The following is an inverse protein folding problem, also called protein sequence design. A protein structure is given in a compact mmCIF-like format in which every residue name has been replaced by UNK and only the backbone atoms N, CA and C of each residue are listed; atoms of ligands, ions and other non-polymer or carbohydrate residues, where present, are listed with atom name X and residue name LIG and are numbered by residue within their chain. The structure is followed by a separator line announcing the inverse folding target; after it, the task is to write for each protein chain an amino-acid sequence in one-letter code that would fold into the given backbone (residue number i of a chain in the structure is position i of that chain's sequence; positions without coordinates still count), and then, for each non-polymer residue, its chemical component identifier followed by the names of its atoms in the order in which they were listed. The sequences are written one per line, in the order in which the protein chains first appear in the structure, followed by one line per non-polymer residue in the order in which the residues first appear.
data_IF_519311713856
#
_entry.id   IF_519311713856
#
_cell.length_a   1.000
_cell.length_b   1.000
_cell.length_c   1.000
_cell.angle_alpha   90.00
_cell.angle_beta   90.00
_cell.angle_gamma   90.00
#
_symmetry.space_group_name_H-M   'P 1'
#
loop_
_entity.id
_entity.type
_entity.pdbx_description
1 polymer ?
#
# COMPACT_ATOMS: atom_id res chain seq x y z
N UNK A 1 53.98 19.40 24.57
CA UNK A 1 53.77 19.16 22.87
C UNK A 1 52.71 19.00 22.53
N UNK A 2 52.56 20.13 22.10
CA UNK A 2 52.31 20.56 20.61
C UNK A 2 50.67 19.80 20.45
N UNK A 3 49.50 20.40 20.19
CA UNK A 3 49.45 21.73 19.90
C UNK A 3 49.06 21.50 17.86
N UNK A 4 47.81 21.25 17.45
CA UNK A 4 47.47 21.28 15.92
C UNK A 4 45.78 21.84 16.13
N UNK A 5 45.90 23.27 15.99
CA UNK A 5 44.28 24.18 15.78
C UNK A 5 44.87 23.96 13.98
N UNK A 6 43.18 23.36 13.71
CA UNK A 6 43.00 23.61 12.37
C UNK A 6 41.91 24.64 12.01
N UNK A 7 42.38 26.31 11.63
CA UNK A 7 41.27 26.99 11.95
C UNK A 7 40.71 26.81 10.39
N UNK A 8 39.22 26.97 10.21
CA UNK A 8 38.93 27.05 8.68
C UNK A 8 38.72 28.68 8.48
N UNK A 9 39.44 28.87 7.36
CA UNK A 9 39.18 30.17 6.86
C UNK A 9 38.35 29.92 6.00
N UNK A 10 37.41 31.31 6.25
CA UNK A 10 36.50 31.31 5.63
C UNK A 10 36.73 32.68 4.36
N UNK A 11 36.63 32.00 2.59
CA UNK A 11 37.19 32.64 1.77
C UNK A 11 36.17 33.80 1.87
N UNK A 12 36.90 35.18 1.11
CA UNK A 12 35.99 36.38 1.32
C UNK A 12 34.87 36.37 -0.20
N UNK A 13 34.25 36.98 -0.34
CA UNK A 13 33.28 37.26 -2.02
C UNK A 13 33.77 38.03 -2.86
N UNK A 14 35.31 38.94 -2.91
CA UNK A 14 36.09 39.94 -3.58
C UNK A 14 36.84 39.46 -4.27
N UNK A 15 36.99 38.66 -4.60
CA UNK A 15 38.58 37.76 -5.75
C UNK A 15 37.72 36.66 -6.47
N UNK A 16 37.32 37.26 -7.78
CA UNK A 16 37.16 36.66 -8.74
C UNK A 16 36.67 37.87 -9.63
N UNK A 17 37.22 38.35 -9.95
CA UNK A 17 37.08 39.48 -11.23
C UNK A 17 38.70 39.45 -12.45
N UNK A 18 38.67 38.56 -13.10
CA UNK A 18 39.97 39.22 -13.77
C UNK A 18 40.45 37.59 -14.88
N UNK A 19 39.85 37.57 -15.86
CA UNK A 19 40.48 36.92 -17.00
C UNK A 19 39.03 36.62 -17.89
N UNK A 20 38.74 37.35 -18.83
CA UNK A 20 37.70 36.91 -19.88
C UNK A 20 38.21 35.97 -20.92
N UNK A 21 38.39 34.63 -20.89
CA UNK A 21 38.26 33.75 -21.98
C UNK A 21 37.48 33.33 -21.91
N UNK A 22 36.96 33.69 -23.90
CA UNK A 22 35.73 32.90 -24.44
C UNK A 22 35.77 31.27 -24.23
N UNK A 23 34.79 30.75 -23.62
CA UNK A 23 34.95 29.17 -23.60
C UNK A 23 33.52 29.29 -23.93
N UNK A 24 33.58 28.70 -25.30
CA UNK A 24 32.07 28.22 -25.92
C UNK A 24 31.49 26.92 -24.87
N UNK A 25 30.43 27.20 -24.16
CA UNK A 25 29.49 26.34 -23.87
C UNK A 25 28.61 25.58 -24.63
N UNK A 26 29.51 24.84 -25.53
CA UNK A 26 28.42 23.88 -25.67
C UNK A 26 27.72 22.42 -24.89
N UNK A 27 26.41 23.37 -25.08
CA UNK A 27 25.43 22.79 -23.95
C UNK A 27 25.31 21.38 -24.87
N UNK A 28 25.80 20.36 -24.45
CA UNK A 28 25.15 18.99 -24.80
C UNK A 28 23.92 19.24 -24.71
N UNK A 29 22.94 18.28 -25.08
CA UNK A 29 20.94 18.58 -25.05
C UNK A 29 21.13 17.68 -23.68
N UNK A 30 20.70 18.13 -22.68
CA UNK A 30 20.19 17.41 -21.85
C UNK A 30 19.18 16.14 -22.48
N UNK A 31 19.72 15.10 -23.13
CA UNK A 31 19.37 13.89 -23.49
C UNK A 31 18.00 13.26 -22.34
N UNK A 32 17.22 13.99 -22.37
CA UNK A 32 15.83 13.42 -21.07
C UNK A 32 16.03 12.20 -21.35
N UNK A 33 16.61 11.70 -20.61
CA UNK A 33 16.32 9.91 -20.32
C UNK A 33 14.69 9.46 -20.87
N UNK A 34 14.35 8.66 -21.85
CA UNK A 34 13.10 8.46 -21.85
C UNK A 34 12.32 7.57 -20.60
N UNK A 35 11.38 7.56 -19.71
CA UNK A 35 10.93 6.78 -19.16
C UNK A 35 10.60 5.51 -19.53
N UNK A 36 11.27 4.49 -18.98
CA UNK A 36 11.02 3.44 -19.24
C UNK A 36 9.64 2.50 -19.07
N UNK A 37 9.46 2.36 -20.13
CA UNK A 37 7.51 1.55 -20.42
C UNK A 37 7.54 0.35 -19.73
N UNK A 38 6.74 0.06 -19.49
CA UNK A 38 5.87 -1.24 -18.65
C UNK A 38 5.00 -1.52 -19.37
N UNK A 39 4.97 -2.63 -19.88
CA UNK A 39 3.24 -3.55 -20.49
C UNK A 39 2.75 -4.25 -19.31
N UNK A 40 1.85 -3.80 -19.03
CA UNK A 40 1.27 -4.69 -18.06
C UNK A 40 -0.06 -5.67 -18.66
N UNK A 41 -0.03 -6.77 -18.09
CA UNK A 41 -1.45 -7.49 -19.28
C UNK A 41 -2.84 -7.05 -18.50
N UNK A 42 -3.35 -5.92 -18.72
CA UNK A 42 -4.14 -5.37 -18.49
C UNK A 42 -5.52 -5.35 -19.45
N UNK A 43 -6.71 -6.59 -19.55
CA UNK A 43 -7.47 -6.18 -20.53
C UNK A 43 -8.31 -5.52 -20.86
N UNK A 44 -8.48 -4.74 -22.20
CA UNK A 44 -9.80 -4.12 -22.21
C UNK A 44 -9.46 -2.24 -22.27
N UNK A 45 -7.90 -2.15 -22.14
CA UNK A 45 -8.00 -0.25 -22.24
C UNK A 45 -6.21 -0.38 -22.32
N UNK A 46 -5.70 0.43 -22.21
CA UNK A 46 -4.44 1.50 -22.12
C UNK A 46 -3.52 0.52 -21.41
N UNK A 47 -2.44 -0.34 -21.52
CA UNK A 47 -1.98 -1.33 -21.15
C UNK A 47 -0.21 -0.78 -20.57
N UNK A 48 -0.16 0.30 -21.21
CA UNK A 48 1.39 0.78 -20.91
C UNK A 48 1.44 1.71 -20.30
N UNK A 49 2.56 1.51 -19.37
CA UNK A 49 2.91 2.83 -18.51
C UNK A 49 4.12 3.23 -18.37
N UNK A 50 4.62 4.80 -17.79
CA UNK A 50 5.92 4.93 -17.59
C UNK A 50 6.49 4.00 -16.05
N UNK A 51 7.64 3.83 -15.98
CA UNK A 51 8.62 3.54 -14.96
C UNK A 51 9.02 5.21 -14.71
N UNK A 52 8.87 5.68 -13.37
CA UNK A 52 9.15 7.07 -13.00
C UNK A 52 9.83 6.99 -11.41
N UNK A 53 11.35 7.98 -11.53
CA UNK A 53 11.66 8.21 -10.45
C UNK A 53 11.51 9.48 -9.39
N UNK A 54 10.87 10.53 -10.30
CA UNK A 54 10.39 11.76 -10.59
C UNK A 54 10.14 12.14 -9.04
N UNK A 55 9.65 11.08 -8.00
CA UNK A 55 8.73 11.30 -7.08
C UNK A 55 10.08 11.34 -5.78
N UNK A 56 9.95 12.30 -4.78
CA UNK A 56 10.76 12.88 -3.48
C UNK A 56 10.48 11.03 -2.94
N UNK A 57 12.38 10.92 -2.13
CA UNK A 57 12.27 9.86 -1.54
C UNK A 57 12.56 8.20 -2.21
N UNK A 58 11.30 8.46 -4.02
CA UNK A 58 11.34 7.23 -4.66
C UNK A 58 12.14 6.55 -5.70
N UNK A 59 12.25 5.37 -5.59
CA UNK A 59 13.19 4.69 -6.95
C UNK A 59 12.28 4.36 -7.80
N UNK A 60 12.71 3.68 -9.02
CA UNK A 60 11.56 2.67 -9.97
C UNK A 60 10.27 2.61 -9.47
N UNK A 61 8.67 3.14 -9.66
CA UNK A 61 7.38 2.54 -9.96
C UNK A 61 6.69 3.05 -11.26
N UNK A 62 5.53 2.17 -11.17
CA UNK A 62 4.81 2.32 -12.26
C UNK A 62 4.13 3.71 -12.07
N UNK A 63 3.75 4.48 -13.19
CA UNK A 63 3.12 5.50 -12.81
C UNK A 63 2.15 5.59 -13.55
N UNK A 64 0.91 5.60 -12.33
CA UNK A 64 -0.58 5.46 -13.17
C UNK A 64 -0.79 6.78 -12.94
N UNK A 65 -0.58 7.91 -12.31
CA UNK A 65 -1.16 9.49 -11.97
C UNK A 65 0.24 10.21 -11.57
N UNK A 66 0.21 11.28 -12.36
CA UNK A 66 1.36 12.37 -11.42
C UNK A 66 0.74 13.10 -10.15
N UNK A 67 -0.71 14.02 -10.64
CA UNK A 67 -1.73 14.11 -9.54
C UNK A 67 -2.25 13.98 -9.39
N UNK A 68 -2.96 14.19 -7.80
CA UNK A 68 -2.43 13.54 -6.93
C UNK A 68 -1.78 11.95 -7.38
N UNK A 69 -0.60 11.79 -6.51
CA UNK A 69 0.36 11.42 -7.10
C UNK A 69 -0.33 9.58 -7.11
N UNK A 70 -0.10 8.75 -7.88
CA UNK A 70 -0.50 7.59 -7.68
C UNK A 70 0.56 6.81 -8.53
N UNK A 71 1.27 6.06 -7.74
CA UNK A 71 2.30 5.04 -8.04
C UNK A 71 2.48 3.40 -7.70
N UNK A 72 2.87 2.99 -8.24
CA UNK A 72 2.27 1.35 -8.39
C UNK A 72 3.48 0.73 -8.34
N UNK A 73 3.50 -0.50 -7.02
CA UNK A 73 4.71 -1.53 -6.90
C UNK A 73 5.51 -2.12 -7.88
N UNK A 74 6.04 -2.49 -8.95
CA UNK A 74 6.69 -3.39 -9.86
C UNK A 74 6.63 -4.73 -8.81
N UNK A 75 5.45 -5.90 -9.55
CA UNK A 75 5.47 -7.02 -9.48
C UNK A 75 7.10 -7.45 -8.40
N UNK A 76 7.80 -8.00 -9.23
CA UNK A 76 9.07 -8.22 -9.01
C UNK A 76 9.61 -8.05 -7.90
N UNK A 77 9.34 -6.46 -6.81
CA UNK A 77 10.33 -6.15 -6.06
C UNK A 77 9.90 -7.06 -4.99
N UNK A 78 8.22 -7.45 -4.81
CA UNK A 78 8.18 -8.49 -3.90
C UNK A 78 8.47 -9.99 -4.06
N UNK A 79 9.38 -10.05 -5.11
CA UNK A 79 10.13 -11.65 -4.93
C UNK A 79 11.43 -11.33 -4.46
N UNK A 80 11.66 -9.88 -4.10
CA UNK A 80 12.90 -10.09 -3.68
C UNK A 80 13.52 -9.58 -2.16
N UNK A 81 12.38 -9.43 -1.77
CA UNK A 81 12.16 -9.85 0.19
C UNK A 81 11.06 -10.19 0.56
N UNK A 82 10.55 -9.96 1.74
CA UNK A 82 9.35 -10.31 2.32
C UNK A 82 8.67 -8.40 2.49
N UNK A 83 9.60 -7.64 3.26
CA UNK A 83 9.85 -6.09 3.19
C UNK A 83 9.93 -5.52 2.13
N UNK A 84 8.66 -4.93 1.24
CA UNK A 84 9.33 -3.70 0.38
C UNK A 84 9.55 -2.63 0.59
N UNK A 85 10.80 -2.15 0.38
CA UNK A 85 11.65 -1.32 0.35
C UNK A 85 10.63 -0.27 0.60
N UNK A 86 11.24 1.00 1.33
CA UNK A 86 10.63 1.97 1.62
C UNK A 86 10.59 3.27 0.36
N UNK A 87 11.50 3.49 -0.77
CA UNK A 87 11.41 3.86 -1.80
C UNK A 87 10.86 2.92 -3.25
N UNK A 88 10.49 1.74 -2.77
CA UNK A 88 9.51 0.91 -4.00
C UNK A 88 8.14 0.58 -2.96
N UNK A 89 7.69 1.44 -2.15
CA UNK A 89 6.31 1.03 -1.61
C UNK A 89 5.68 2.13 -2.44
N UNK A 90 4.82 1.67 -3.14
CA UNK A 90 3.57 2.49 -3.88
C UNK A 90 2.95 3.67 -2.56
N UNK A 91 2.44 4.32 -3.56
CA UNK A 91 1.75 5.77 -3.47
C UNK A 91 0.48 5.97 -3.83
N UNK A 92 -0.59 6.19 -3.22
CA UNK A 92 -2.10 6.31 -3.57
C UNK A 92 -2.24 7.67 -2.38
N UNK A 93 -2.28 8.88 -3.22
CA UNK A 93 -3.31 10.21 -2.56
C UNK A 93 -4.39 10.57 -3.02
N UNK A 94 -5.70 10.73 -2.09
CA UNK A 94 -7.00 10.89 -3.07
C UNK A 94 -6.81 12.53 -3.19
N UNK A 95 -6.27 13.60 -2.67
CA UNK A 95 -6.34 14.73 -2.64
C UNK A 95 -5.08 15.50 -3.17
N UNK A 96 -4.66 16.03 -4.60
CA UNK A 96 -3.54 16.79 -5.00
C UNK A 96 -2.94 17.92 -3.98
N UNK A 97 -3.47 18.74 -3.43
CA UNK A 97 -2.70 19.40 -2.26
C UNK A 97 -2.53 18.69 -0.99
N UNK A 98 -1.02 18.37 -0.95
CA UNK A 98 -0.16 17.91 0.17
C UNK A 98 0.97 18.56 0.46
N UNK A 99 1.04 18.49 2.03
CA UNK A 99 2.30 18.97 2.26
C UNK A 99 3.68 18.26 1.96
N UNK A 100 4.55 19.59 1.06
CA UNK A 100 5.76 19.21 0.24
C UNK A 100 7.16 19.08 1.18
N UNK A 101 6.80 19.76 2.82
CA UNK A 101 7.64 19.70 3.83
C UNK A 101 6.56 19.88 4.92
N UNK A 102 7.46 19.35 6.38
CA UNK A 102 6.50 19.20 7.61
C UNK A 102 7.61 19.41 8.81
N UNK A 103 7.56 21.05 9.66
CA UNK A 103 8.18 21.06 10.38
C UNK A 103 7.81 20.09 11.71
N UNK A 104 8.39 19.11 12.09
CA UNK A 104 7.96 18.14 12.74
C UNK A 104 7.98 19.11 14.64
N UNK A 105 8.73 20.06 14.28
CA UNK A 105 8.90 20.51 16.19
C UNK A 105 7.57 21.73 15.97
N UNK A 106 6.98 22.23 15.56
CA UNK A 106 5.73 22.63 14.92
C UNK A 106 4.32 21.53 14.86
N UNK A 107 4.34 20.16 14.34
CA UNK A 107 3.96 19.33 14.09
C UNK A 107 2.92 18.92 15.20
N UNK A 108 1.42 18.88 15.22
CA UNK A 108 0.66 18.60 16.72
C UNK A 108 0.02 17.11 16.27
N UNK A 109 -0.44 16.28 16.97
CA UNK A 109 -1.26 15.43 16.64
C UNK A 109 -2.80 15.90 17.47
N UNK A 110 -3.97 16.79 17.54
CA UNK A 110 -4.81 16.88 17.85
C UNK A 110 -5.41 15.69 18.51
N UNK A 111 -6.48 15.42 19.37
CA UNK A 111 -7.35 14.48 19.69
C UNK A 111 -8.29 15.46 20.73
N UNK A 112 -9.97 14.85 20.42
CA UNK A 112 -10.86 15.93 20.50
C UNK A 112 -12.46 15.14 20.72
N UNK A 113 -13.12 15.68 20.60
CA UNK A 113 -15.23 15.05 20.82
C UNK A 113 -15.15 14.84 21.36
N UNK A 114 -15.51 13.45 21.32
CA UNK A 114 -16.51 12.65 22.84
C UNK A 114 -15.47 12.36 23.84
N UNK A 115 -14.56 13.15 24.25
CA UNK A 115 -13.62 12.97 25.18
C UNK A 115 -13.45 13.45 26.42
N UNK A 116 -12.96 12.72 27.76
CA UNK A 116 -12.88 13.93 28.87
C UNK A 116 -11.89 15.00 28.49
N UNK A 117 -10.84 15.04 27.77
CA UNK A 117 -10.11 15.91 28.08
C UNK A 117 -8.74 16.00 26.33
N UNK A 118 -9.37 16.92 26.02
CA UNK A 118 -8.63 17.48 23.95
C UNK A 118 -7.28 17.35 24.71
N UNK A 119 -6.72 16.31 23.50
CA UNK A 119 -4.99 16.35 23.34
C UNK A 119 -4.63 17.59 22.31
N UNK A 120 -3.03 17.73 22.87
CA UNK A 120 -2.57 18.24 21.35
C UNK A 120 -0.98 17.75 21.38
N UNK A 121 -0.76 16.34 21.04
CA UNK A 121 0.22 15.59 21.03
C UNK A 121 1.71 16.00 20.17
N UNK A 122 2.70 16.49 20.70
CA UNK A 122 3.76 16.44 19.64
C UNK A 122 4.19 15.24 19.72
N UNK A 123 5.24 15.31 18.20
CA UNK A 123 5.78 13.38 18.23
C UNK A 123 6.67 12.80 19.26
N UNK A 124 7.17 13.68 20.15
CA UNK A 124 7.91 13.14 21.28
C UNK A 124 7.18 12.99 21.94
N UNK A 125 6.03 13.10 22.56
CA UNK A 125 4.76 12.96 23.24
C UNK A 125 4.47 11.38 23.00
N UNK A 126 4.62 11.78 21.30
CA UNK A 126 4.14 9.75 21.11
C UNK A 126 5.10 8.46 21.55
N UNK A 127 5.95 9.42 21.42
CA UNK A 127 7.36 8.76 21.05
C UNK A 127 7.46 8.52 23.01
N UNK A 128 7.02 9.47 23.79
CA UNK A 128 7.19 8.78 25.27
C UNK A 128 6.14 7.57 25.66
N UNK A 129 5.40 7.23 25.07
CA UNK A 129 4.57 6.20 24.89
C UNK A 129 4.84 5.19 25.08
N UNK A 130 4.72 3.75 25.52
CA UNK A 130 4.54 2.31 25.36
C UNK A 130 4.71 2.43 23.71
N UNK A 131 5.87 1.92 23.47
CA UNK A 131 6.12 1.75 21.80
C UNK A 131 5.43 0.27 21.37
N UNK A 132 5.30 -0.03 20.02
CA UNK A 132 4.81 -1.56 19.91
C UNK A 132 5.79 -1.39 17.89
N UNK A 133 5.74 -2.30 17.91
CA UNK A 133 6.37 -2.97 16.29
C UNK A 133 5.46 -4.41 15.59
N UNK A 134 4.95 -3.77 14.37
CA UNK A 134 4.29 -5.77 13.79
C UNK A 134 4.74 -4.57 12.26
N UNK A 135 4.62 -6.41 11.64
CA UNK A 135 4.56 -6.84 10.27
C UNK A 135 3.54 -6.24 9.24
N UNK A 136 2.71 -5.72 8.59
CA UNK A 136 1.67 -5.33 7.87
C UNK A 136 1.63 -5.10 6.30
N UNK A 137 0.68 -5.75 5.75
CA UNK A 137 0.36 -5.35 4.45
C UNK A 137 -0.16 -4.28 4.78
N UNK A 138 -0.26 -3.41 3.55
CA UNK A 138 -1.12 -1.78 3.22
C UNK A 138 -1.73 -2.21 2.13
N UNK A 139 -2.87 -2.74 1.73
CA UNK A 139 -3.40 -2.94 0.41
C UNK A 139 -4.08 -1.72 -0.12
N UNK A 140 -4.11 -1.03 -1.21
CA UNK A 140 -5.64 -0.34 -2.34
C UNK A 140 -6.82 -1.47 -2.31
N UNK A 141 -7.94 -0.73 -1.52
CA UNK A 141 -9.07 -1.31 -2.20
C UNK A 141 -9.59 -1.86 -3.61
N UNK A 142 -9.07 -0.93 -4.16
CA UNK A 142 -8.41 -1.41 -5.57
C UNK A 142 -7.53 -2.09 -6.05
N UNK A 143 -6.66 -2.44 -5.66
CA UNK A 143 -5.53 -3.17 -5.89
C UNK A 143 -6.33 -4.32 -7.17
N UNK A 144 -5.44 -4.39 -8.34
CA UNK A 144 -5.62 -5.19 -9.52
C UNK A 144 -7.33 -4.95 -10.29
N UNK A 145 -7.75 -3.55 -9.76
CA UNK A 145 -8.97 -2.79 -10.52
C UNK A 145 -8.29 -3.20 -12.21
N UNK A 146 -7.52 -2.77 -12.48
CA UNK A 146 -7.62 -3.02 -14.05
C UNK A 146 -8.06 -4.29 -14.69
N UNK A 147 -7.77 -5.64 -14.11
CA UNK A 147 -8.41 -7.17 -14.33
C UNK A 147 -10.63 -7.23 -14.36
N UNK A 148 -10.72 -5.91 -14.25
CA UNK A 148 -12.37 -6.13 -13.62
C UNK A 148 -13.05 -5.99 -15.36
N UNK A 149 -13.61 -7.21 -15.48
CA UNK A 149 -14.60 -7.41 -16.84
C UNK A 149 -15.77 -7.17 -16.41
N UNK A 150 -17.08 -6.94 -16.80
CA UNK A 150 -16.52 -5.15 -17.66
C UNK A 150 -15.61 -4.21 -16.62
N UNK A 151 -14.82 -3.29 -17.20
CA UNK A 151 -14.21 -2.30 -17.03
C UNK A 151 -14.79 -1.25 -15.93
N UNK A 152 -14.56 -1.38 -14.62
CA UNK A 152 -14.85 -0.53 -14.09
C UNK A 152 -13.74 1.06 -13.68
N UNK A 153 -14.90 2.06 -13.23
CA UNK A 153 -13.74 3.43 -13.26
C UNK A 153 -13.12 3.75 -11.85
N UNK A 154 -11.67 4.12 -12.32
CA UNK A 154 -11.05 4.64 -10.70
C UNK A 154 -9.40 4.48 -11.59
N UNK A 155 -8.27 4.85 -10.55
CA UNK A 155 -6.88 4.04 -11.29
C UNK A 155 -7.00 2.05 -11.40
N UNK A 156 -6.33 2.04 -12.59
CA UNK A 156 -6.24 1.11 -13.49
C UNK A 156 -5.04 0.26 -12.51
N UNK A 157 -5.23 0.14 -11.70
CA UNK A 157 -3.92 -1.08 -10.89
C UNK A 157 -3.85 -2.23 -11.40
N UNK A 158 -2.41 -2.43 -11.81
CA UNK A 158 -2.42 -4.04 -11.88
C UNK A 158 -1.97 -4.72 -10.40
N UNK A 159 -1.37 -5.52 -10.19
CA UNK A 159 -1.20 -6.58 -8.74
C UNK A 159 -0.39 -5.56 -7.46
N UNK A 160 0.36 -4.00 -7.70
CA UNK A 160 1.52 -3.84 -6.61
C UNK A 160 0.92 -2.32 -6.12
N UNK A 161 -0.56 -2.08 -5.82
CA UNK A 161 -0.87 -1.22 -5.70
C UNK A 161 -1.04 -1.52 -3.70
N UNK A 162 -0.10 -2.08 -3.28
CA UNK A 162 -0.17 -2.94 -2.44
C UNK A 162 1.71 -2.87 -1.88
N UNK A 163 2.06 -3.05 -0.26
CA UNK A 163 3.35 -3.27 -0.11
C UNK A 163 3.28 -3.18 1.36
N UNK A 164 4.26 -4.60 1.91
CA UNK A 164 4.69 -4.97 3.34
C UNK A 164 5.39 -4.27 3.93
N UNK A 165 5.62 -3.83 5.00
CA UNK A 165 6.67 -3.02 5.84
C UNK A 165 6.44 -3.52 7.45
N UNK A 166 7.41 -3.00 7.87
CA UNK A 166 7.44 -3.16 9.59
C UNK A 166 7.27 -2.07 10.17
N UNK A 167 5.93 -1.51 10.50
CA UNK A 167 5.75 0.12 11.02
C UNK A 167 6.20 -0.49 13.04
N UNK A 168 6.18 0.67 13.04
CA UNK A 168 6.70 0.97 14.68
C UNK A 168 6.20 2.37 14.76
N UNK A 169 5.47 2.38 16.02
CA UNK A 169 4.66 3.39 16.90
C UNK A 169 3.74 3.22 17.78
N UNK A 170 2.73 3.72 18.07
CA UNK A 170 2.57 3.53 19.56
C UNK A 170 0.86 2.35 19.23
N UNK A 171 0.18 2.40 20.09
CA UNK A 171 -0.85 2.06 20.28
C UNK A 171 -2.23 3.11 20.18
N UNK A 172 -3.21 2.91 19.42
CA UNK A 172 -3.86 4.22 19.15
C UNK A 172 -4.33 4.04 20.28
N UNK A 173 -5.10 2.47 21.14
CA UNK A 173 -5.94 2.60 22.39
C UNK A 173 -4.83 3.51 23.94
N UNK A 174 -3.75 3.43 23.67
CA UNK A 174 -2.61 4.17 24.58
C UNK A 174 -2.99 5.73 24.49
N UNK A 175 -3.46 6.06 23.07
CA UNK A 175 -3.77 7.43 22.70
C UNK A 175 -5.32 7.85 23.32
N UNK A 176 -5.89 7.03 23.15
CA UNK A 176 -7.37 7.25 23.47
C UNK A 176 -7.22 7.01 24.92
N UNK A 177 -6.93 6.36 25.42
CA UNK A 177 -7.03 5.99 26.96
C UNK A 177 -6.48 7.32 27.92
N UNK A 178 -5.28 8.29 27.07
CA UNK A 178 -5.25 9.42 27.69
C UNK A 178 -6.02 10.62 27.55
N UNK A 179 -6.60 10.45 26.67
CA UNK A 179 -7.77 11.53 26.13
C UNK A 179 -8.77 11.36 27.06
N UNK A 180 -9.26 10.11 28.03
CA UNK A 180 -10.36 9.74 28.08
C UNK A 180 -11.62 9.69 27.73
N UNK A 181 -11.87 8.37 26.41
CA UNK A 181 -13.12 7.97 26.07
C UNK A 181 -14.27 8.19 26.81
N UNK A 182 -15.36 9.05 26.61
CA UNK A 182 -16.73 9.27 27.20
C UNK A 182 -17.77 8.04 26.85
N UNK A 183 -18.50 7.68 27.81
CA UNK A 183 -19.39 6.10 27.54
C UNK A 183 -20.37 7.04 26.39
N UNK A 184 -20.35 6.50 25.21
CA UNK A 184 -21.40 6.41 24.40
C UNK A 184 -20.87 7.10 23.00
N UNK A 185 -19.01 6.80 23.07
CA UNK A 185 -18.14 6.94 21.66
C UNK A 185 -18.90 5.59 20.59
N UNK A 186 -18.97 5.72 19.52
CA UNK A 186 -19.25 4.90 19.03
C UNK A 186 -18.28 5.03 17.81
N UNK A 187 -17.27 5.96 17.25
CA UNK A 187 -16.66 5.62 16.16
C UNK A 187 -15.58 6.52 16.69
N UNK A 188 -14.24 6.63 16.32
CA UNK A 188 -12.88 7.30 15.87
C UNK A 188 -12.40 7.49 14.15
N UNK A 189 -13.18 8.93 14.12
CA UNK A 189 -12.65 9.79 13.09
C UNK A 189 -11.06 10.18 13.13
N UNK A 190 -10.62 9.68 11.52
CA UNK A 190 -8.85 10.29 10.99
C UNK A 190 -9.37 11.07 10.35
N UNK A 191 -8.58 12.59 10.44
CA UNK A 191 -7.88 13.52 9.34
C UNK A 191 -6.64 13.77 9.07
N UNK A 192 -6.33 13.44 7.68
CA UNK A 192 -4.43 13.83 7.45
C UNK A 192 -4.23 15.66 7.21
N UNK A 193 -2.88 15.62 6.33
CA UNK A 193 -3.10 17.04 6.03
C UNK A 193 -3.22 17.37 4.53
N UNK A 194 -3.74 16.59 4.01
CA UNK A 194 -4.15 16.59 2.16
C UNK A 194 -5.16 17.22 2.69
N UNK A 195 -5.39 18.61 1.63
CA UNK A 195 -6.91 18.84 1.30
C UNK A 195 -6.85 18.88 -0.33
N UNK A 196 -8.44 18.87 0.00
CA UNK A 196 -9.39 19.32 -1.31
C UNK A 196 -8.75 20.68 -1.80
N UNK A 197 -9.25 20.02 -3.34
CA UNK A 197 -8.43 21.45 -4.51
C UNK A 197 -9.50 22.51 -4.49
N UNK A 198 -11.28 22.27 -3.64
CA UNK A 198 -11.95 23.57 -3.64
C UNK A 198 -12.52 23.17 -2.03
N UNK A 199 -13.39 24.31 -1.66
CA UNK A 199 -13.85 23.84 0.03
C UNK A 199 -15.19 22.83 -0.28
N UNK A 200 -15.18 23.25 -1.36
CA UNK A 200 -17.13 21.97 -1.47
C UNK A 200 -16.80 20.58 -1.65
N UNK A 201 -15.44 20.22 -1.99
CA UNK A 201 -15.52 18.98 -1.98
C UNK A 201 -14.99 18.27 -0.75
N UNK A 202 -15.34 17.42 -0.25
CA UNK A 202 -15.41 16.38 0.97
C UNK A 202 -13.79 16.00 1.26
N UNK A 203 -13.30 16.69 2.52
CA UNK A 203 -12.17 16.12 2.91
C UNK A 203 -12.30 14.46 3.06
N UNK A 204 -11.04 13.91 3.01
CA UNK A 204 -10.92 12.98 3.35
C UNK A 204 -10.75 12.46 4.73
N UNK A 205 -11.49 11.93 5.15
CA UNK A 205 -11.78 11.16 6.64
C UNK A 205 -12.18 9.83 6.29
N UNK A 206 -11.73 8.54 7.48
CA UNK A 206 -12.21 7.73 7.48
C UNK A 206 -12.46 6.90 9.06
N UNK A 207 -13.26 6.89 9.36
CA UNK A 207 -13.84 5.99 10.76
C UNK A 207 -14.04 4.63 11.36
N UNK A 208 -13.00 4.31 12.35
CA UNK A 208 -13.02 3.29 13.13
C UNK A 208 -14.41 3.21 13.97
N UNK A 209 -15.11 1.94 13.91
CA UNK A 209 -15.85 1.82 15.02
C UNK A 209 -14.92 1.47 16.48
N UNK A 210 -15.57 2.21 17.91
CA UNK A 210 -14.92 2.51 18.79
C UNK A 210 -14.42 1.06 19.40
N UNK A 211 -14.70 0.30 19.38
CA UNK A 211 -13.83 -1.41 19.64
C UNK A 211 -13.07 -1.56 19.17
N UNK A 212 -12.84 -1.57 17.70
CA UNK A 212 -11.90 -2.02 16.97
C UNK A 212 -10.59 -0.64 16.89
N UNK A 213 -11.08 0.55 17.53
CA UNK A 213 -9.81 1.29 17.71
C UNK A 213 -9.59 1.11 18.65
N UNK A 214 -9.52 0.66 19.66
CA UNK A 214 -9.28 0.24 20.67
C UNK A 214 -8.74 -1.16 21.19
N UNK A 215 -8.62 -2.51 20.27
CA UNK A 215 -8.57 -3.38 20.24
C UNK A 215 -6.86 -4.25 20.41
N UNK A 216 -5.88 -2.97 20.55
CA UNK A 216 -4.85 -2.84 20.56
C UNK A 216 -3.76 -3.11 19.52
N UNK A 217 -4.18 -3.39 18.02
CA UNK A 217 -3.55 -3.71 17.64
C UNK A 217 -3.48 -2.34 16.17
N UNK A 218 -4.39 -1.11 16.38
CA UNK A 218 -4.29 -0.26 15.78
C UNK A 218 -3.18 0.57 16.15
N UNK A 219 -2.74 1.08 15.60
CA UNK A 219 -1.21 1.89 15.74
C UNK A 219 -0.92 3.22 14.74
N UNK A 220 -0.36 3.87 15.62
CA UNK A 220 -0.01 5.35 15.04
C UNK A 220 1.53 5.26 14.94
N UNK A 221 1.76 5.12 13.63
CA UNK A 221 3.03 5.01 13.01
C UNK A 221 3.95 6.34 12.89
N UNK A 222 5.16 6.41 13.28
CA UNK A 222 6.15 7.12 12.65
C UNK A 222 7.33 6.93 11.96
N UNK A 223 7.48 5.50 11.87
CA UNK A 223 8.64 4.43 11.07
C UNK A 223 8.42 3.72 10.53
N UNK A 224 8.83 3.49 9.32
CA UNK A 224 8.52 1.59 8.35
C UNK A 224 9.68 1.44 7.89
N UNK A 225 10.05 0.02 8.16
CA UNK A 225 11.45 -0.43 8.35
C UNK A 225 12.78 -0.18 8.84
N UNK A 226 11.94 0.35 10.12
CA UNK A 226 13.56 0.89 10.57
C UNK A 226 14.15 2.53 10.26
N UNK A 227 13.28 2.81 9.55
CA UNK A 227 13.52 4.35 9.28
C UNK A 227 12.57 5.10 9.51
N UNK A 228 12.85 6.26 9.34
CA UNK A 228 11.53 7.46 9.14
C UNK A 228 10.47 7.36 8.17
N UNK A 229 9.38 7.75 8.21
CA UNK A 229 8.41 7.42 7.30
C UNK A 229 8.57 8.65 5.76
N UNK A 230 8.98 7.99 4.72
CA UNK A 230 8.80 8.42 3.40
C UNK A 230 7.56 9.61 3.73
N UNK A 231 8.20 10.95 3.20
CA UNK A 231 7.04 11.80 2.73
C UNK A 231 5.47 11.62 2.44
N UNK A 232 5.91 10.77 0.95
CA UNK A 232 4.62 10.27 0.53
C UNK A 232 4.03 9.33 0.78
N UNK A 233 4.46 8.30 1.90
CA UNK A 233 3.79 7.90 2.83
C UNK A 233 3.33 7.95 4.01
N UNK A 234 3.61 9.15 4.33
CA UNK A 234 2.75 9.67 5.27
C UNK A 234 3.47 10.44 6.65
N UNK A 235 4.67 10.55 6.12
CA UNK A 235 5.79 11.16 7.29
C UNK A 235 4.63 12.61 7.72
N UNK A 236 4.72 13.23 9.18
CA UNK A 236 5.56 12.51 10.17
C UNK A 236 5.01 11.12 10.99
N UNK A 237 3.70 11.51 10.93
CA UNK A 237 2.73 10.08 11.13
C UNK A 237 1.70 9.41 10.65
N UNK A 238 1.02 8.43 10.81
CA UNK A 238 0.38 7.99 9.70
C UNK A 238 -0.31 6.71 10.79
N UNK A 239 -1.75 6.73 10.50
CA UNK A 239 -2.45 5.41 10.95
C UNK A 239 -2.55 4.09 10.00
N UNK A 240 -2.24 2.98 10.88
CA UNK A 240 -1.85 1.40 10.83
C UNK A 240 -3.10 1.21 11.27
N UNK A 241 -3.84 0.04 10.61
CA UNK A 241 -4.90 -0.85 10.66
C UNK A 241 -4.99 -1.91 10.05
N UNK A 242 -4.03 -2.49 10.75
CA UNK A 242 -3.64 -4.24 10.46
C UNK A 242 -4.94 -5.19 9.94
N UNK A 243 -4.74 -5.57 8.93
CA UNK A 243 -5.82 -6.58 8.29
C UNK A 243 -6.99 -5.86 7.29
N UNK A 244 -6.88 -4.49 7.64
CA UNK A 244 -7.79 -3.30 6.58
C UNK A 244 -7.42 -2.80 5.84
N UNK A 245 -7.52 -2.61 4.25
CA UNK A 245 -7.91 -2.15 3.27
C UNK A 245 -7.42 -0.79 3.60
N UNK A 246 -6.03 -0.18 2.93
CA UNK A 246 -5.52 1.30 3.13
C UNK A 246 -6.26 2.20 3.39
N UNK A 247 -7.33 2.34 2.78
CA UNK A 247 -8.69 3.53 2.63
C UNK A 247 -8.80 4.09 4.04
N UNK A 248 -8.23 2.98 5.04
CA UNK A 248 -8.55 3.69 6.55
C UNK A 248 -7.05 3.66 6.90
N UNK A 249 -5.80 3.43 6.33
CA UNK A 249 -4.78 3.82 7.11
C UNK A 249 -4.30 5.34 6.66
N UNK A 250 -4.64 6.64 7.30
CA UNK A 250 -4.35 7.76 6.67
C UNK A 250 -3.09 8.27 7.26
N UNK A 251 -3.01 9.21 6.36
CA UNK A 251 -1.48 9.52 6.06
C UNK A 251 -1.18 11.16 6.52
N UNK A 252 0.06 11.45 7.01
CA UNK A 252 0.29 12.67 7.95
C UNK A 252 -0.93 12.86 8.45
N UNK A 253 -1.56 11.98 9.04
CA UNK A 253 -2.47 11.84 10.28
C UNK A 253 -2.31 13.34 11.76
N UNK A 254 -3.03 14.29 11.46
CA UNK A 254 -2.56 15.11 12.28
C UNK A 254 -4.32 15.60 13.44
N UNK A 255 -5.10 14.62 12.83
CA UNK A 255 -6.26 15.07 13.88
C UNK A 255 -7.15 13.64 13.61
N UNK A 256 -7.34 13.65 15.06
CA UNK A 256 -8.87 12.40 16.01
C UNK A 256 -9.39 12.87 16.40
N UNK A 257 -10.81 12.32 15.97
CA UNK A 257 -12.16 12.78 16.79
C UNK A 257 -12.95 11.91 17.18
N UNK A 258 -13.22 11.88 18.43
CA UNK A 258 -14.09 10.73 19.10
C UNK A 258 -15.78 10.89 18.60
N UNK A 259 -15.95 10.57 18.41
CA UNK A 259 -18.12 10.27 17.93
C UNK A 259 -18.65 9.84 18.50
N UNK A 260 -19.64 10.66 19.53
CA UNK A 260 -21.38 9.85 20.06
C UNK A 260 -22.07 9.28 18.64
N UNK A 261 -22.07 9.61 17.84
CA UNK A 261 -22.56 9.06 17.07
C UNK A 261 -21.82 8.40 15.19
N UNK A 262 -22.73 7.66 14.50
CA UNK A 262 -22.25 7.23 13.62
C UNK A 262 -21.76 8.08 12.54
N UNK A 263 -20.03 7.96 11.66
CA UNK A 263 -19.77 8.80 10.54
C UNK A 263 -20.40 8.73 9.80
N UNK A 264 -21.37 9.93 9.06
CA UNK A 264 -22.18 10.00 7.53
C UNK A 264 -21.40 10.68 6.70
N UNK A 265 -19.89 10.66 7.00
CA UNK A 265 -19.06 11.50 5.91
C UNK A 265 -18.84 10.82 4.45
N UNK A 266 -18.65 11.52 3.30
CA UNK A 266 -18.79 10.76 1.85
C UNK A 266 -17.94 9.77 1.35
N UNK A 267 -17.07 9.74 2.62
CA UNK A 267 -15.65 8.44 2.23
C UNK A 267 -16.54 7.29 3.09
N UNK A 268 -17.27 7.50 3.88
CA UNK A 268 -17.67 6.32 4.89
C UNK A 268 -19.02 5.65 4.07
N UNK A 269 -19.73 7.07 3.96
CA UNK A 269 -21.42 6.42 3.34
C UNK A 269 -21.32 6.56 1.71
N UNK A 270 -19.98 6.89 1.28
CA UNK A 270 -20.55 6.71 -0.48
C UNK A 270 -19.25 6.36 -1.23
N UNK A 271 -18.30 6.81 -0.76
CA UNK A 271 -17.23 6.32 -1.70
C UNK A 271 -16.24 5.31 -1.72
N UNK A 272 -16.18 4.69 -0.56
CA UNK A 272 -15.61 3.73 0.35
C UNK A 272 -16.92 2.68 0.53
N UNK A 273 -17.63 2.47 -0.45
CA UNK A 273 -18.97 1.26 -0.02
C UNK A 273 -17.98 -0.22 -0.95
N UNK A 274 -18.96 -1.20 -0.51
CA UNK A 274 -19.05 -2.58 -0.93
C UNK A 274 -20.51 -3.31 -1.59
N UNK A 275 -20.89 -3.65 -2.21
CA UNK A 275 -22.02 -4.42 -2.06
C UNK A 275 -22.03 -5.14 -0.45
N UNK A 276 -23.32 -5.49 0.26
CA UNK A 276 -23.64 -6.00 1.08
C UNK A 276 -24.08 -7.52 0.71
N UNK A 277 -22.85 -8.25 -0.19
CA UNK A 277 -22.97 -9.66 -0.58
C UNK A 277 -21.99 -10.74 -0.66
N UNK A 278 -21.98 -11.68 -0.75
CA UNK A 278 -21.25 -12.43 -0.59
C UNK A 278 -19.98 -12.11 -1.55
N UNK A 279 -18.22 -12.19 -1.26
CA UNK A 279 -17.66 -11.37 -1.92
C UNK A 279 -17.55 -9.98 -2.77
N UNK A 280 -18.57 -9.20 -2.46
CA UNK A 280 -18.87 -8.16 -2.27
C UNK A 280 -19.31 -8.55 -4.08
N UNK A 281 -19.84 -9.36 -4.49
CA UNK A 281 -19.96 -9.69 -5.85
C UNK A 281 -21.72 -9.40 -6.39
N UNK A 282 -21.58 -8.46 -7.28
CA UNK A 282 -23.21 -8.13 -8.44
C UNK A 282 -22.71 -8.48 -9.54
N UNK A 283 -24.29 -8.71 -10.42
CA UNK A 283 -23.67 -9.01 -11.68
C UNK A 283 -23.20 -7.20 -12.40
N UNK A 284 -22.64 -7.28 -13.32
CA UNK A 284 -22.75 -6.01 -14.42
C UNK A 284 -23.72 -4.93 -14.38
N UNK A 285 -23.94 -3.81 -14.20
CA UNK A 285 -25.19 -3.04 -14.41
C UNK A 285 -26.52 -3.18 -13.51
N UNK A 286 -26.02 -3.94 -12.43
CA UNK A 286 -26.64 -4.55 -11.83
C UNK A 286 -27.10 -3.37 -10.50
N UNK A 287 -28.43 -2.96 -9.86
CA UNK A 287 -28.96 -1.74 -8.98
C UNK A 287 -29.53 -2.27 -7.89
N UNK A 288 -29.76 -1.75 -6.93
CA UNK A 288 -31.06 -1.69 -5.70
C UNK A 288 -30.23 -3.06 -5.09
N UNK A 289 -28.53 -3.24 -4.45
CA UNK A 289 -28.45 -3.45 -3.69
C UNK A 289 -27.98 -2.80 -2.30
N UNK A 290 -27.94 -3.42 -1.36
CA UNK A 290 -27.57 -2.66 0.13
C UNK A 290 -26.05 -2.95 -0.44
N UNK A 291 -25.46 -1.40 0.46
CA UNK A 291 -23.91 -1.31 0.60
C UNK A 291 -23.60 -1.54 2.17
N UNK A 292 -22.41 -1.79 2.18
CA UNK A 292 -21.46 -1.29 3.76
C UNK A 292 -20.41 -0.66 3.27
N UNK A 293 -19.77 -0.09 4.10
CA UNK A 293 -18.17 0.03 4.25
C UNK A 293 -17.37 -0.71 3.98
N UNK A 294 -16.20 -0.67 2.47
CA UNK A 294 -15.27 -1.83 2.79
C UNK A 294 -14.32 -1.42 4.17
N UNK A 295 -13.83 -2.99 4.24
CA UNK A 295 -13.68 -3.43 6.04
C UNK A 295 -12.03 -4.08 5.19
N UNK A 296 -12.05 -5.41 6.03
CA UNK A 296 -11.14 -6.23 6.04
C UNK A 296 -10.81 -6.82 4.52
N UNK A 297 -8.99 -6.93 4.65
CA UNK A 297 -8.69 -7.43 3.14
C UNK A 297 -9.29 -8.80 3.45
N UNK A 298 -8.57 -9.69 2.13
CA UNK A 298 -9.01 -10.92 1.88
C UNK A 298 -8.08 -11.73 1.38
N UNK A 299 -7.77 -13.39 1.21
CA UNK A 299 -7.01 -13.79 1.43
C UNK A 299 -6.08 -13.56 -0.26
N UNK A 300 -4.96 -13.42 -0.48
CA UNK A 300 -5.00 -13.48 -1.96
C UNK A 300 -3.12 -14.27 -1.95
N UNK A 301 -2.90 -14.60 -3.20
CA UNK A 301 -1.28 -15.13 -3.28
C UNK A 301 -0.94 -14.41 -5.02
N UNK A 302 0.39 -14.43 -5.34
CA UNK A 302 0.70 -14.07 -6.37
C UNK A 302 2.36 -14.33 -6.65
N UNK A 303 2.42 -15.39 -7.87
CA UNK A 303 3.37 -15.82 -7.94
C UNK A 303 4.01 -14.75 -8.87
N UNK A 304 5.41 -14.10 -8.03
CA UNK A 304 6.29 -13.39 -8.23
C UNK A 304 8.03 -13.31 -9.17
N UNK A 305 8.21 -14.80 -9.44
CA UNK A 305 9.35 -14.78 -10.27
C UNK A 305 9.37 -15.47 -11.51
N UNK A 306 7.96 -15.72 -12.04
CA UNK A 306 7.06 -16.13 -13.10
C UNK A 306 6.16 -15.14 -14.15
N UNK A 307 6.52 -14.74 -15.21
CA UNK A 307 5.46 -13.73 -15.71
C UNK A 307 4.75 -14.31 -17.10
N UNK A 308 3.34 -13.97 -17.11
CA UNK A 308 2.35 -14.57 -18.56
C UNK A 308 3.38 -14.08 -19.61
N UNK A 309 3.68 -15.57 -20.73
CA UNK A 309 4.58 -15.45 -21.49
C UNK A 309 5.94 -16.20 -21.23
N UNK A 310 6.31 -16.09 -20.15
CA UNK A 310 7.75 -17.02 -19.77
C UNK A 310 7.95 -18.09 -20.36
N UNK A 311 9.57 -18.16 -20.89
CA UNK A 311 8.89 -19.83 -21.49
C UNK A 311 9.95 -20.56 -20.74
N UNK A 312 9.48 -21.48 -19.77
CA UNK A 312 10.01 -22.86 -19.11
C UNK A 312 10.53 -24.16 -20.35
N UNK A 313 11.37 -24.98 -19.33
CA UNK A 313 12.05 -26.39 -20.49
C UNK A 313 11.12 -27.31 -19.97
N UNK A 314 10.65 -28.04 -21.06
CA UNK A 314 10.40 -29.45 -20.81
C UNK A 314 11.65 -30.57 -19.78
N UNK A 315 11.16 -30.95 -19.19
CA UNK A 315 12.39 -32.19 -18.26
C UNK A 315 13.13 -31.39 -17.45
N UNK A 316 13.02 -29.75 -17.22
CA UNK A 316 13.94 -29.20 -16.44
C UNK A 316 13.20 -28.58 -15.10
N UNK A 317 13.77 -28.66 -14.47
CA UNK A 317 13.09 -28.47 -12.92
C UNK A 317 12.85 -27.16 -12.51
N UNK A 318 11.64 -26.21 -12.55
CA UNK A 318 11.87 -24.98 -12.40
C UNK A 318 11.01 -24.67 -11.33
N UNK A 319 11.34 -23.36 -10.81
CA UNK A 319 11.62 -22.84 -9.49
C UNK A 319 10.28 -21.87 -9.41
N UNK A 320 9.39 -21.94 -8.49
CA UNK A 320 8.16 -21.17 -9.02
C UNK A 320 8.08 -20.69 -7.13
N UNK A 321 8.22 -19.15 -7.26
CA UNK A 321 8.29 -18.28 -5.53
C UNK A 321 6.94 -17.31 -6.35
N UNK A 322 6.61 -16.91 -4.93
CA UNK A 322 5.48 -16.01 -5.13
C UNK A 322 5.20 -15.09 -3.19
N UNK A 323 4.52 -15.14 -2.96
CA UNK A 323 4.09 -13.87 -1.64
C UNK A 323 2.33 -14.49 -1.69
N UNK A 324 1.99 -14.73 -0.34
CA UNK A 324 0.70 -14.60 0.23
C UNK A 324 0.27 -13.96 0.68
N UNK A 325 -0.60 -13.22 1.19
CA UNK A 325 -1.48 -12.63 2.52
C UNK A 325 -2.81 -13.44 3.00
N UNK A 326 -3.08 -13.57 4.28
CA UNK A 326 -4.05 -14.10 4.75
C UNK A 326 -5.14 -13.12 5.08
N UNK A 327 -5.57 -11.91 4.42
CA UNK A 327 -6.36 -10.90 4.89
C UNK A 327 -6.10 -10.13 6.24
N UNK A 328 -7.24 -11.05 7.46
CA UNK A 328 -7.22 -10.08 8.52
C UNK A 328 -6.74 -11.37 9.76
N UNK A 329 -6.11 -12.42 9.42
CA UNK A 329 -6.19 -13.38 10.13
C UNK A 329 -4.97 -14.65 9.47
N UNK A 330 -4.11 -14.25 8.72
CA UNK A 330 -2.84 -14.49 7.85
C UNK A 330 -2.95 -15.84 7.43
N UNK A 331 -1.89 -16.37 6.64
CA UNK A 331 -1.86 -17.59 6.10
C UNK A 331 -1.31 -18.75 6.14
N UNK A 332 -2.58 -19.45 5.60
CA UNK A 332 -2.24 -20.81 6.35
C UNK A 332 -1.63 -22.08 5.09
N UNK A 333 -2.37 -21.69 4.28
CA UNK A 333 -1.40 -22.41 3.34
C UNK A 333 -1.23 -21.69 2.17
N UNK A 334 -0.72 -22.53 1.09
CA UNK A 334 -0.75 -22.05 -0.39
C UNK A 334 -0.10 -22.78 -1.05
N UNK A 335 -1.28 -23.26 -2.33
CA UNK A 335 -1.23 -24.42 -2.94
C UNK A 335 -0.81 -23.90 -4.15
N UNK A 336 0.03 -24.08 -4.97
CA UNK A 336 0.31 -24.32 -6.67
C UNK A 336 -0.64 -25.20 -7.45
N UNK A 337 -1.18 -24.78 -8.51
CA UNK A 337 -1.74 -25.70 -9.74
C UNK A 337 -0.77 -25.42 -11.12
N UNK A 338 -0.67 -26.41 -12.05
CA UNK A 338 0.26 -26.15 -13.26
C UNK A 338 -0.41 -26.73 -14.13
N UNK A 339 -1.63 -26.83 -13.86
CA UNK A 339 -2.75 -27.42 -14.75
C UNK A 339 -3.71 -26.69 -14.90
N UNK A 340 -3.91 -25.04 -14.85
CA UNK A 340 -4.90 -24.33 -15.25
C UNK A 340 -6.19 -24.92 -14.11
N UNK A 341 -5.38 -25.43 -12.81
CA UNK A 341 -6.60 -25.43 -11.66
C UNK A 341 -7.11 -26.89 -11.40
N UNK A 342 -6.46 -27.70 -12.28
CA UNK A 342 -7.35 -29.16 -12.44
C UNK A 342 -6.38 -30.20 -11.03
N UNK A 343 -5.27 -29.86 -11.01
CA UNK A 343 -4.30 -30.33 -10.18
C UNK A 343 -3.96 -29.46 -8.47
N UNK A 344 -4.01 -29.51 -7.63
CA UNK A 344 -3.12 -28.95 -6.56
C UNK A 344 -2.52 -29.05 -5.58
N UNK A 345 -1.04 -28.66 -5.14
CA UNK A 345 -0.11 -29.13 -4.78
C UNK A 345 0.29 -27.89 -3.45
N UNK A 346 0.26 -28.72 -2.02
CA UNK A 346 0.97 -27.54 -1.12
C UNK A 346 1.94 -27.20 -1.39
N UNK A 347 2.50 -25.77 -1.67
CA UNK A 347 4.02 -25.15 -1.67
C UNK A 347 4.13 -24.99 -0.15
N UNK A 348 5.62 -24.60 -0.37
CA UNK A 348 6.23 -24.27 0.88
C UNK A 348 6.84 -23.01 1.39
N UNK A 349 6.20 -23.04 2.68
CA UNK A 349 5.96 -21.22 2.89
C UNK A 349 7.18 -21.23 3.62
N UNK A 350 7.58 -19.69 3.43
CA UNK A 350 8.80 -18.99 4.14
C UNK A 350 8.64 -18.63 5.59
N UNK A 351 9.74 -18.05 6.04
CA UNK A 351 9.17 -17.50 7.61
C UNK A 351 7.69 -16.76 7.89
N UNK A 352 7.20 -17.21 9.03
CA UNK A 352 6.15 -16.04 9.01
C UNK A 352 6.53 -14.79 10.36
N UNK A 353 6.52 -13.64 9.42
CA UNK A 353 6.70 -12.42 10.04
C UNK A 353 5.69 -11.75 11.01
N UNK A 354 4.32 -12.78 11.25
CA UNK A 354 3.16 -12.06 11.50
C UNK A 354 1.94 -11.99 10.64
N UNK A 355 0.30 -12.42 11.01
CA UNK A 355 -0.56 -12.50 10.49
C UNK A 355 -0.87 -11.18 9.70
N UNK A 356 0.10 -10.28 9.60
CA UNK A 356 -0.62 -9.24 8.61
C UNK A 356 0.27 -8.76 7.95
N UNK A 357 1.11 -9.98 8.12
CA UNK A 357 2.42 -9.75 7.15
C UNK A 357 2.13 -10.56 5.59
N UNK A 358 3.19 -10.49 4.84
CA UNK A 358 3.18 -11.30 3.56
C UNK A 358 3.60 -12.70 3.89
N UNK A 359 3.61 -13.08 3.68
CA UNK A 359 4.13 -14.90 3.82
C UNK A 359 4.68 -15.53 2.13
N UNK A 360 6.15 -15.22 2.30
CA UNK A 360 6.64 -15.81 0.92
C UNK A 360 6.52 -17.65 0.80
N UNK A 361 6.54 -18.22 -0.27
CA UNK A 361 6.16 -19.43 -0.44
C UNK A 361 6.97 -19.76 -1.63
N UNK A 362 7.44 -20.58 -1.72
CA UNK A 362 7.77 -21.42 -2.67
C UNK A 362 7.85 -22.79 -3.30
N UNK A 363 8.03 -23.68 -4.54
CA UNK A 363 7.66 -24.50 -4.61
C UNK A 363 8.92 -25.36 -6.12
N UNK A 364 9.00 -26.63 -6.40
CA UNK A 364 9.63 -26.84 -7.13
C UNK A 364 8.24 -27.67 -8.35
N UNK A 365 8.40 -27.43 -9.78
CA UNK A 365 7.77 -28.80 -10.47
C UNK A 365 8.70 -28.82 -11.75
N UNK A 366 8.39 -29.82 -12.48
CA UNK A 366 9.38 -30.15 -13.82
C UNK A 366 7.92 -30.74 -14.82
N UNK A 367 7.79 -29.39 -16.01
CA UNK A 367 7.18 -29.16 -16.94
C UNK A 367 6.90 -30.28 -17.78
N UNK A 368 6.04 -31.31 -18.56
CA UNK A 368 6.15 -33.00 -18.84
C UNK A 368 6.30 -32.76 -20.32
N UNK A 369 6.07 -32.27 -20.98
CA UNK A 369 6.47 -31.72 -22.37
C UNK A 369 6.17 -30.41 -22.63
N UNK A 370 6.37 -29.79 -24.43
CA UNK A 370 6.20 -28.77 -24.91
C UNK A 370 5.23 -28.48 -24.56
N UNK A 371 4.53 -27.41 -24.76
CA UNK A 371 3.18 -26.65 -25.03
C UNK A 371 2.77 -25.32 -24.33
N UNK A 372 1.49 -24.99 -23.96
CA UNK A 372 1.23 -24.05 -23.37
C UNK A 372 0.44 -24.34 -22.14
N UNK A 373 0.98 -24.07 -20.55
CA UNK A 373 0.61 -24.51 -19.29
C UNK A 373 0.61 -23.28 -18.60
N UNK A 374 -0.67 -23.25 -17.69
CA UNK A 374 -1.14 -22.31 -16.57
C UNK A 374 -0.78 -22.40 -15.56
N UNK A 375 0.10 -21.89 -15.19
CA UNK A 375 0.42 -21.70 -13.14
C UNK A 375 -0.62 -20.91 -12.61
N UNK A 376 -1.18 -20.89 -11.47
CA UNK A 376 -2.14 -20.84 -10.59
C UNK A 376 -1.68 -21.09 -9.28
N UNK A 377 -1.45 -19.75 -8.05
CA UNK A 377 -1.14 -19.60 -6.72
C UNK A 377 -2.28 -19.34 -6.27
N UNK A 378 -2.50 -20.44 -5.15
CA UNK A 378 -4.25 -20.05 -4.13
C UNK A 378 -3.90 -19.92 -2.83
N UNK A 379 -4.34 -18.87 -1.70
CA UNK A 379 -4.07 -18.67 -0.76
C UNK A 379 -5.08 -18.95 0.15
N UNK A 380 -4.99 -20.22 1.12
CA UNK A 380 -6.04 -20.25 2.44
C UNK A 380 -5.38 -19.48 3.48
N UNK A 381 -6.64 -19.12 4.17
CA UNK A 381 -6.07 -17.48 5.13
C UNK A 381 -6.55 -19.30 6.66
N UNK A 382 -5.63 -18.50 7.91
CA UNK A 382 -5.98 -18.97 8.96
C UNK A 382 -7.42 -19.40 9.32
N UNK A 383 -8.41 -18.90 8.98
CA UNK A 383 -9.66 -18.76 9.51
C UNK A 383 -10.49 -19.78 8.39
N UNK A 384 -9.65 -20.52 7.52
CA UNK A 384 -10.49 -21.25 6.18
C UNK A 384 -10.55 -20.58 4.86
N UNK A 385 -10.91 -19.05 5.08
CA UNK A 385 -11.04 -18.48 3.51
C UNK A 385 -10.33 -18.82 2.55
N UNK A 386 -10.41 -19.22 1.75
CA UNK A 386 -10.04 -19.54 0.48
C UNK A 386 -10.00 -18.44 -0.94
N UNK A 387 -9.00 -18.37 -1.78
CA UNK A 387 -9.52 -17.73 -2.34
C UNK A 387 -10.47 -17.97 -3.63
N UNK A 388 -11.23 -17.07 -4.46
CA UNK A 388 -12.48 -17.44 -5.04
C UNK A 388 -11.82 -17.93 -6.88
N UNK A 389 -12.01 -19.30 -7.38
CA UNK A 389 -12.18 -19.39 -8.70
C UNK A 389 -12.12 -18.15 -10.07
N UNK A 390 -13.50 -18.13 -9.70
CA UNK A 390 -14.59 -16.89 -10.12
C UNK A 390 -14.13 -15.44 -9.88
N UNK A 391 -14.03 -14.36 -10.53
CA UNK A 391 -13.62 -13.52 -10.36
C UNK A 391 -14.95 -12.54 -9.81
N UNK A 392 -15.01 -12.31 -8.51
CA UNK A 392 -15.72 -11.14 -7.68
C UNK A 392 -16.24 -9.99 -9.19
N UNK A 393 -17.32 -9.13 -9.39
CA UNK A 393 -17.48 -7.30 -9.90
C UNK A 393 -18.06 -6.78 -8.98
N UNK A 394 -17.83 -5.62 -8.91
CA UNK A 394 -18.56 -4.95 -8.22
C UNK A 394 -18.23 -3.25 -8.99
N UNK A 395 -19.46 -2.09 -8.97
CA UNK A 395 -19.37 -0.70 -9.54
C UNK A 395 -17.75 -0.30 -8.83
N UNK A 396 -17.53 0.22 -7.79
CA UNK A 396 -15.65 0.34 -7.40
C UNK A 396 -14.62 -0.31 -7.67
N UNK A 397 -14.72 -1.68 -7.94
CA UNK A 397 -13.73 -2.63 -8.50
C UNK A 397 -12.51 -2.61 -7.38
N UNK A 398 -13.08 -2.68 -6.26
CA UNK A 398 -12.63 -3.38 -5.17
C UNK A 398 -12.52 -4.63 -4.88
N UNK A 399 -11.98 -5.14 -3.88
CA UNK A 399 -11.94 -6.51 -3.00
C UNK A 399 -11.30 -7.66 -4.14
N UNK A 400 -10.43 -7.39 -5.28
CA UNK A 400 -10.25 -8.52 -6.28
C UNK A 400 -9.28 -9.42 -5.95
N UNK A 401 -9.97 -10.59 -5.36
CA UNK A 401 -9.21 -11.83 -4.78
C UNK A 401 -9.22 -13.49 -5.37
N UNK A 402 -9.26 -13.29 -6.39
CA UNK A 402 -9.61 -14.43 -7.80
C UNK A 402 -8.20 -14.64 -7.87
N UNK A 403 -8.11 -16.13 -8.07
CA UNK A 403 -6.90 -16.76 -8.31
C UNK A 403 -6.44 -16.42 -9.31
N UNK A 404 -5.39 -15.75 -9.05
CA UNK A 404 -4.68 -15.07 -10.52
C UNK A 404 -3.89 -16.28 -11.83
N UNK A 405 -4.58 -16.20 -13.29
CA UNK A 405 -3.50 -17.08 -13.87
C UNK A 405 -2.19 -16.67 -14.77
N UNK A 406 -1.05 -17.29 -14.77
CA UNK A 406 -0.36 -17.36 -15.61
C UNK A 406 0.42 -17.52 -15.91
N UNK A 407 0.34 -17.79 -17.68
CA UNK A 407 0.31 -18.56 -18.80
C UNK A 407 1.60 -18.32 -18.79
N UNK A 408 1.83 -19.08 -19.24
CA UNK A 408 3.93 -19.85 -19.44
C UNK A 408 3.36 -20.65 -20.84
N UNK A 409 4.81 -20.84 -21.74
CA UNK A 409 5.32 -21.62 -22.71
C UNK A 409 6.30 -22.71 -22.23
N UNK A 410 6.00 -23.86 -22.33
CA UNK A 410 6.67 -24.82 -22.01
C UNK A 410 7.51 -25.15 -23.34
N UNK A 411 9.32 -25.40 -23.86
CA UNK A 411 9.60 -25.56 -25.06
C UNK A 411 10.60 -26.82 -24.84
#
# INVERSE_FOLDING_TARGET
MEGSNNECRLVSRRQLLGTAGLTTLTFSPLTALADAMIQLPLPGGPDERSITTAFPEKGPLILQRTRPPLLETPLEVFDQSVFTPNDRFYVRWHWAVIPTSIDVKSFRLTVHGHVNQSLSLSLDDLMALPQMELAAVNQCSGNSRGYFQPRVAGAQWSHGSMGNARWRGVSLEHVLDRAGVKAGAVQVRFNGMDEPLVPEAPDFMKSLAIDHARDGEVMLAYAMNGEQLPLLNGFPLRLIVPGWYSTYWVKMLNDIEILAQPDTNYWMASAYTIPDTPHANVAPGQTGFNSVPINRMVPRSFITNINAGDTLHAGVRALVRGIALGGDTGVARVDLSVDGGETWRQTHLGKDEGKYSFRQWQTFFVPPAPGSQVLMARCTSSSGETQPDAPNWNPAGFMRNVIEQTPVVVA
#
